data_IF_435141519256
#
_entry.id   IF_435141519256
#
_cell.length_a   1.000
_cell.length_b   1.000
_cell.length_c   1.000
_cell.angle_alpha   90.00
_cell.angle_beta   90.00
_cell.angle_gamma   90.00
#
_symmetry.space_group_name_H-M   'P 1'
#
loop_
_entity.id
_entity.type
_entity.pdbx_description
1 polymer ?
#
# COMPACT_ATOMS: atom_id res chain seq x y z
N UNK A 1 -26.77 30.55 43.84
CA UNK A 1 -26.30 29.45 42.66
C UNK A 1 -25.10 29.94 41.54
N UNK A 2 -24.10 29.74 41.59
CA UNK A 2 -23.31 30.00 40.66
C UNK A 2 -23.22 29.29 38.96
N UNK A 3 -23.73 29.74 38.09
CA UNK A 3 -23.27 29.32 36.71
C UNK A 3 -22.00 30.04 36.30
N UNK A 4 -21.72 29.54 36.02
CA UNK A 4 -20.13 29.76 35.18
C UNK A 4 -20.47 29.18 33.73
N UNK A 5 -19.34 30.06 32.98
CA UNK A 5 -19.35 29.90 31.50
C UNK A 5 -17.69 29.74 31.16
N UNK A 6 -17.25 28.49 30.42
CA UNK A 6 -15.78 28.22 30.17
C UNK A 6 -15.91 27.76 28.60
N UNK A 7 -14.89 28.21 27.88
CA UNK A 7 -14.61 28.28 26.88
C UNK A 7 -13.54 26.95 26.24
N UNK A 8 -13.08 26.27 27.06
CA UNK A 8 -11.76 25.02 26.98
C UNK A 8 -12.28 24.04 27.94
N UNK A 9 -11.85 22.83 27.70
CA UNK A 9 -12.09 21.75 28.60
C UNK A 9 -10.93 21.93 29.34
N UNK A 10 -9.24 22.65 29.71
CA UNK A 10 -9.07 22.88 30.97
C UNK A 10 -9.29 24.09 31.83
N UNK A 11 -9.74 24.96 31.25
CA UNK A 11 -10.57 26.08 31.91
C UNK A 11 -12.00 25.22 32.82
N UNK A 12 -12.37 24.21 32.26
CA UNK A 12 -13.20 23.69 32.90
C UNK A 12 -12.74 23.07 34.12
N UNK A 13 -11.64 21.86 33.66
CA UNK A 13 -10.80 21.58 35.31
C UNK A 13 -11.02 22.04 36.17
N UNK A 14 -10.04 23.50 35.83
CA UNK A 14 -9.63 24.61 37.07
C UNK A 14 -10.55 24.78 37.60
N UNK A 15 -12.04 25.19 36.72
CA UNK A 15 -12.97 25.39 36.91
C UNK A 15 -13.66 24.62 38.19
N UNK A 16 -13.90 23.34 38.19
CA UNK A 16 -14.47 22.09 38.33
C UNK A 16 -13.78 21.25 39.64
N UNK A 17 -12.60 21.71 39.53
CA UNK A 17 -11.43 21.53 41.26
C UNK A 17 -11.55 22.46 42.06
N UNK A 18 -11.66 23.80 41.39
CA UNK A 18 -12.24 24.88 42.50
C UNK A 18 -13.59 24.70 43.04
N UNK A 19 -14.66 24.41 42.63
CA UNK A 19 -15.47 24.44 42.88
C UNK A 19 -15.73 23.16 43.65
N UNK A 20 -15.78 22.20 43.15
CA UNK A 20 -15.25 20.63 43.66
C UNK A 20 -14.54 20.97 45.23
N UNK A 21 -13.52 21.63 45.15
CA UNK A 21 -12.75 21.79 46.40
C UNK A 21 -13.81 22.55 48.10
N UNK A 22 -14.55 23.75 47.02
CA UNK A 22 -15.25 24.69 47.84
C UNK A 22 -16.68 23.85 48.36
N UNK A 23 -17.41 22.96 47.65
CA UNK A 23 -18.25 22.58 47.70
C UNK A 23 -18.28 21.35 47.61
N UNK A 24 -18.23 20.42 48.42
CA UNK A 24 -18.11 18.75 47.90
C UNK A 24 -19.00 18.28 48.24
N UNK A 25 -20.16 18.73 48.86
CA UNK A 25 -21.38 17.73 48.93
C UNK A 25 -22.40 18.12 47.73
N UNK A 26 -21.94 19.54 46.71
CA UNK A 26 -23.09 19.96 46.12
C UNK A 26 -22.71 19.17 44.51
N UNK A 27 -24.11 19.17 43.98
CA UNK A 27 -23.89 18.49 42.60
C UNK A 27 -23.34 19.73 41.68
N UNK A 28 -22.84 19.24 40.89
CA UNK A 28 -21.95 20.22 39.24
C UNK A 28 -22.37 19.59 38.24
N UNK A 29 -23.42 20.66 37.25
CA UNK A 29 -23.71 19.95 36.08
C UNK A 29 -22.60 20.51 35.62
N UNK A 30 -22.62 20.20 34.28
CA UNK A 30 -21.49 20.70 33.11
C UNK A 30 -22.21 20.02 31.57
N UNK A 31 -22.93 21.49 31.08
CA UNK A 31 -23.34 21.21 29.38
C UNK A 31 -22.96 22.08 28.49
N UNK A 32 -22.48 21.56 27.68
CA UNK A 32 -21.77 22.01 26.38
C UNK A 32 -23.02 22.79 25.41
N UNK A 33 -22.64 24.32 25.31
CA UNK A 33 -23.34 24.79 24.48
C UNK A 33 -22.46 25.42 23.04
N UNK A 34 -23.42 25.75 22.03
CA UNK A 34 -22.41 25.95 20.79
C UNK A 34 -21.45 26.89 21.29
N UNK A 35 -19.83 25.73 21.14
CA UNK A 35 -18.52 26.60 21.34
C UNK A 35 -17.85 26.40 22.90
N UNK A 36 -18.98 26.37 23.77
CA UNK A 36 -18.49 26.70 25.19
C UNK A 36 -19.46 25.87 26.67
N UNK A 37 -18.51 25.84 27.75
CA UNK A 37 -19.28 24.82 28.54
C UNK A 37 -20.04 25.65 29.98
N UNK A 38 -21.35 25.38 30.05
CA UNK A 38 -21.75 26.12 31.18
C UNK A 38 -21.74 24.95 32.01
N UNK A 39 -20.96 25.67 33.56
CA UNK A 39 -20.96 24.81 34.42
C UNK A 39 -21.63 25.29 35.93
N UNK A 40 -22.75 24.30 36.24
CA UNK A 40 -23.80 24.76 37.22
C UNK A 40 -23.45 24.53 38.54
N UNK A 41 -23.75 25.04 39.72
CA UNK A 41 -23.24 24.50 40.37
C UNK A 41 -25.09 24.53 41.36
N UNK A 42 -25.49 22.89 41.47
CA UNK A 42 -27.19 23.01 42.21
C UNK A 42 -27.10 22.81 43.60
N UNK A 43 -27.97 22.97 44.12
CA UNK A 43 -28.65 22.41 45.52
C UNK A 43 -28.86 21.10 46.08
N UNK A 44 -28.77 20.23 44.81
CA UNK A 44 -28.61 18.47 44.75
C UNK A 44 -27.65 17.93 45.61
N UNK A 45 -27.58 16.94 45.93
CA UNK A 45 -26.22 16.54 46.84
C UNK A 45 -25.62 15.70 45.57
N UNK A 46 -24.31 15.90 45.82
CA UNK A 46 -23.17 15.18 45.13
C UNK A 46 -23.48 13.55 45.00
N UNK A 47 -23.66 12.90 43.67
CA UNK A 47 -23.31 11.64 43.52
C UNK A 47 -22.47 11.20 42.60
N UNK A 48 -21.99 11.62 41.70
CA UNK A 48 -20.94 11.10 41.03
C UNK A 48 -20.47 12.40 40.11
N UNK A 49 -19.71 12.10 39.21
CA UNK A 49 -18.79 13.59 38.43
C UNK A 49 -19.50 13.83 37.43
N UNK A 50 -20.11 14.81 37.01
CA UNK A 50 -20.33 14.91 35.95
C UNK A 50 -19.62 14.20 34.69
N UNK A 51 -21.05 14.31 33.49
CA UNK A 51 -20.17 13.78 31.89
C UNK A 51 -20.30 15.21 31.62
N UNK A 52 -18.81 15.06 31.20
CA UNK A 52 -18.47 16.52 30.58
C UNK A 52 -18.33 16.12 28.67
N UNK A 53 -19.45 16.73 27.81
CA UNK A 53 -19.95 16.37 26.91
C UNK A 53 -18.14 16.98 25.96
N UNK A 54 -17.95 15.76 25.02
CA UNK A 54 -16.25 16.24 24.22
C UNK A 54 -17.19 16.60 22.66
N UNK A 55 -16.88 17.70 22.42
CA UNK A 55 -17.02 17.72 20.82
C UNK A 55 -15.38 17.04 20.52
N UNK A 56 -15.76 15.96 19.20
CA UNK A 56 -14.46 15.18 18.76
C UNK A 56 -15.15 15.54 16.94
N UNK A 57 -14.28 15.70 16.41
CA UNK A 57 -14.02 15.76 14.77
C UNK A 57 -13.75 14.66 14.56
N UNK A 58 -14.74 14.09 13.63
CA UNK A 58 -14.82 12.70 12.96
C UNK A 58 -14.60 12.49 12.14
N UNK A 59 -13.64 11.84 11.15
CA UNK A 59 -13.80 11.34 9.96
C UNK A 59 -13.74 10.50 9.15
N UNK A 60 -14.80 9.88 8.54
CA UNK A 60 -14.28 8.42 7.42
C UNK A 60 -13.64 8.82 6.66
N UNK A 61 -11.80 8.61 6.88
CA UNK A 61 -10.88 8.15 5.69
C UNK A 61 -10.67 7.43 4.56
N UNK A 62 -11.26 6.33 5.09
CA UNK A 62 -11.42 4.82 4.15
C UNK A 62 -12.38 4.18 4.81
N UNK A 63 -13.01 3.42 3.59
CA UNK A 63 -13.58 1.95 4.22
C UNK A 63 -13.66 1.22 3.48
N UNK A 64 -13.62 -0.34 3.35
CA UNK A 64 -13.81 -1.05 2.28
C UNK A 64 -14.54 -2.56 2.89
N UNK A 65 -15.80 -2.73 2.27
CA UNK A 65 -16.62 -3.53 2.68
C UNK A 65 -17.21 -3.80 4.21
N UNK A 66 -16.45 -4.18 4.65
CA UNK A 66 -16.50 -4.46 6.23
C UNK A 66 -15.81 -3.83 7.07
N UNK A 67 -15.16 -2.83 6.89
CA UNK A 67 -14.32 -1.86 7.40
C UNK A 67 -14.21 -0.38 7.33
N UNK A 68 -14.29 0.40 8.69
CA UNK A 68 -14.17 1.89 8.18
C UNK A 68 -13.00 2.21 8.69
N UNK A 69 -12.21 3.19 8.37
CA UNK A 69 -11.02 3.86 8.95
C UNK A 69 -11.56 4.95 9.36
N UNK A 70 -11.00 5.47 10.64
CA UNK A 70 -11.54 6.88 11.27
C UNK A 70 -10.33 7.54 11.66
N UNK A 71 -10.56 9.45 11.04
CA UNK A 71 -9.36 9.76 11.39
C UNK A 71 -9.96 10.95 12.98
N UNK A 72 -9.63 10.72 14.00
CA UNK A 72 -9.92 11.29 15.23
C UNK A 72 -9.65 12.80 15.85
N UNK A 73 -9.96 13.91 15.68
CA UNK A 73 -9.22 14.98 15.73
C UNK A 73 -9.10 15.91 17.12
N UNK A 74 -8.79 14.82 17.70
CA UNK A 74 -8.89 14.91 19.43
C UNK A 74 -7.11 15.19 19.87
N UNK A 75 -6.53 15.83 20.63
CA UNK A 75 -5.44 16.10 21.54
C UNK A 75 -4.71 16.08 19.87
N UNK A 76 -4.69 16.29 18.93
CA UNK A 76 -4.15 16.48 17.86
C UNK A 76 -2.49 17.28 18.05
N UNK A 77 -2.05 18.10 19.42
CA UNK A 77 -1.13 18.75 19.22
C UNK A 77 -0.07 17.82 20.35
N UNK A 78 -0.93 16.86 21.26
CA UNK A 78 -0.20 16.26 21.94
C UNK A 78 -0.11 14.79 21.42
N UNK A 79 1.35 13.89 20.80
CA UNK A 79 1.06 12.55 20.48
C UNK A 79 0.26 11.55 21.74
N UNK A 80 0.79 11.59 22.63
CA UNK A 80 0.96 10.66 23.73
C UNK A 80 -0.65 10.34 24.00
N UNK A 81 -1.46 12.23 24.16
CA UNK A 81 -2.57 11.84 24.75
C UNK A 81 -3.29 11.48 23.58
N UNK A 82 -3.37 11.99 22.14
CA UNK A 82 -4.34 11.46 21.12
C UNK A 82 -3.49 9.97 20.83
N UNK A 83 -2.37 9.08 21.08
CA UNK A 83 -2.28 7.97 21.18
C UNK A 83 -3.75 7.27 21.76
N UNK A 84 -3.65 7.27 23.12
CA UNK A 84 -4.15 6.81 24.31
C UNK A 84 -5.92 7.15 24.15
N UNK A 85 -6.52 8.50 23.83
CA UNK A 85 -7.51 9.13 23.39
C UNK A 85 -8.22 8.24 22.01
N UNK A 86 -7.43 7.95 21.03
CA UNK A 86 -7.60 7.37 19.58
C UNK A 86 -8.40 5.99 20.12
N UNK A 87 -7.55 5.36 20.95
CA UNK A 87 -7.86 3.96 21.59
C UNK A 87 -9.85 4.01 22.24
N UNK A 88 -9.71 4.77 23.14
CA UNK A 88 -10.79 4.76 24.03
C UNK A 88 -11.84 5.39 22.89
N UNK A 89 -11.89 6.26 22.10
CA UNK A 89 -12.78 6.89 21.12
C UNK A 89 -12.99 6.15 20.12
N UNK A 90 -12.32 5.21 19.55
CA UNK A 90 -12.76 4.32 18.67
C UNK A 90 -13.53 3.08 19.08
N UNK A 91 -13.19 2.63 20.45
CA UNK A 91 -13.99 1.03 21.24
C UNK A 91 -15.09 1.63 21.59
N UNK A 92 -15.50 2.88 22.23
CA UNK A 92 -16.45 3.86 22.43
C UNK A 92 -17.51 4.12 21.26
N UNK A 93 -17.01 4.42 19.90
CA UNK A 93 -17.81 4.53 18.98
C UNK A 93 -18.18 3.40 17.89
N UNK A 94 -17.62 2.41 18.11
CA UNK A 94 -17.95 0.68 18.03
C UNK A 94 -19.26 0.28 18.57
N UNK A 95 -18.36 0.54 20.23
CA UNK A 95 -19.67 0.36 20.93
C UNK A 95 -21.42 0.67 20.99
N UNK A 96 -21.13 2.13 20.98
CA UNK A 96 -22.30 3.33 20.21
C UNK A 96 -23.14 2.64 18.90
N UNK A 97 -22.32 2.60 17.93
CA UNK A 97 -22.67 2.35 16.63
C UNK A 97 -23.41 0.98 16.94
N UNK A 98 -22.74 -0.40 17.23
CA UNK A 98 -23.63 -1.21 17.78
C UNK A 98 -24.79 -1.50 18.27
N UNK A 99 -25.21 -1.04 19.97
CA UNK A 99 -26.03 -0.36 20.25
C UNK A 99 -26.78 0.41 20.01
N UNK A 100 -26.77 1.61 19.30
CA UNK A 100 -27.69 3.02 19.09
C UNK A 100 -27.63 2.86 17.52
N UNK A 101 -27.03 2.72 16.78
CA UNK A 101 -27.56 2.59 15.29
C UNK A 101 -27.88 1.28 14.63
N UNK A 102 -26.94 -0.09 14.87
CA UNK A 102 -27.48 -1.46 14.10
C UNK A 102 -28.27 -1.95 15.25
N UNK A 103 -28.57 -1.96 16.82
CA UNK A 103 -29.07 -2.81 17.53
C UNK A 103 -29.96 -3.70 17.06
N UNK A 104 -29.44 -5.14 16.55
CA UNK A 104 -29.39 -5.88 15.65
C UNK A 104 -28.76 -7.21 16.16
N UNK A 105 -28.78 -7.95 17.10
CA UNK A 105 -28.09 -9.04 17.32
C UNK A 105 -27.84 -9.69 16.15
N UNK A 106 -26.91 -10.63 15.14
CA UNK A 106 -25.58 -10.90 16.13
C UNK A 106 -24.67 -9.75 14.93
N UNK A 107 -24.95 -8.27 14.89
CA UNK A 107 -24.41 -7.43 13.40
C UNK A 107 -23.32 -7.08 15.07
N UNK A 108 -22.66 -6.81 15.30
CA UNK A 108 -21.45 -5.77 16.04
C UNK A 108 -20.38 -5.06 15.03
N UNK A 109 -19.94 -4.00 15.97
CA UNK A 109 -18.62 -3.57 15.27
C UNK A 109 -17.66 -3.48 16.59
N UNK A 110 -16.61 -4.10 15.96
CA UNK A 110 -15.39 -3.75 16.90
C UNK A 110 -14.38 -3.26 16.57
N UNK A 111 -13.39 -2.40 17.74
CA UNK A 111 -12.56 -2.00 17.05
C UNK A 111 -11.60 -2.95 17.46
N UNK A 112 -10.81 -2.71 16.26
CA UNK A 112 -9.69 -3.39 15.88
C UNK A 112 -8.52 -3.22 16.02
N UNK A 113 -7.63 -1.94 15.49
CA UNK A 113 -6.48 -1.11 15.67
C UNK A 113 -6.31 0.46 15.35
N UNK A 114 -5.62 0.70 15.43
CA UNK A 114 -5.00 2.49 15.26
C UNK A 114 -3.70 1.88 14.54
N UNK A 115 -3.94 3.31 13.60
CA UNK A 115 -3.04 3.15 12.25
C UNK A 115 -2.95 4.59 12.69
N UNK A 116 -0.94 4.50 12.68
CA UNK A 116 0.18 6.03 12.97
C UNK A 116 1.34 5.49 12.48
N UNK A 117 1.78 6.10 11.30
CA UNK A 117 1.78 6.83 10.69
C UNK A 117 0.25 5.82 9.47
N UNK A 118 -0.49 6.65 8.70
CA UNK A 118 -1.48 5.69 7.96
C UNK A 118 -0.87 6.58 6.29
N UNK A 119 -0.61 5.89 5.13
CA UNK A 119 -0.40 5.84 3.96
C UNK A 119 -1.39 5.32 3.16
N UNK A 120 -2.10 6.04 2.68
CA UNK A 120 -3.12 5.31 1.61
C UNK A 120 -2.63 5.80 0.46
N UNK A 121 -2.52 5.05 -0.68
CA UNK A 121 -2.13 4.79 -1.75
C UNK A 121 -3.56 5.49 -3.11
N UNK A 122 -4.53 4.33 -2.99
CA UNK A 122 -5.35 3.97 -3.86
C UNK A 122 -6.60 3.28 -2.87
N UNK A 123 -7.65 2.74 -3.32
CA UNK A 123 -8.38 1.42 -3.10
C UNK A 123 -7.53 0.51 -2.95
N UNK A 124 -7.37 -0.23 -1.47
CA UNK A 124 -6.97 -1.28 -1.14
C UNK A 124 -5.85 -1.40 -1.60
N UNK A 125 -4.96 -0.25 -1.49
CA UNK A 125 -3.25 -0.11 -1.27
C UNK A 125 -3.27 0.83 -0.13
N UNK A 126 -2.81 0.55 1.19
CA UNK A 126 -2.33 1.37 2.09
C UNK A 126 -0.92 0.64 2.74
N UNK A 127 -0.49 1.09 3.63
CA UNK A 127 0.43 0.94 4.25
C UNK A 127 0.71 1.44 5.65
N UNK A 128 0.79 1.14 7.30
CA UNK A 128 0.70 1.84 8.38
C UNK A 128 1.38 0.92 9.14
N UNK A 129 1.91 1.47 9.97
CA UNK A 129 2.16 1.46 11.44
C UNK A 129 1.00 1.02 12.26
N UNK A 130 0.35 -0.37 13.11
CA UNK A 130 -0.29 -0.89 13.23
C UNK A 130 -0.03 -1.33 15.20
N UNK A 131 -1.22 -0.86 15.77
CA UNK A 131 -0.88 -0.68 17.20
C UNK A 131 -2.67 -1.51 17.96
N UNK A 132 -2.61 -2.65 18.56
CA UNK A 132 -3.65 -3.24 18.69
C UNK A 132 -3.76 -3.47 20.24
N UNK A 133 -3.25 -3.16 21.34
CA UNK A 133 -2.66 -3.26 22.17
C UNK A 133 -4.04 -2.13 23.26
N UNK A 134 -5.10 -2.45 23.26
CA UNK A 134 -5.67 -1.09 24.67
C UNK A 134 -4.81 -0.69 25.71
N UNK A 135 -3.81 -1.57 26.63
CA UNK A 135 -3.44 -1.37 27.82
C UNK A 135 -2.05 -0.88 27.46
N UNK A 136 -1.42 -1.10 26.41
CA UNK A 136 -0.20 -0.49 25.97
C UNK A 136 -0.31 0.34 24.56
N UNK A 137 -1.15 1.30 24.33
CA UNK A 137 -1.54 2.21 23.10
C UNK A 137 -0.39 2.11 22.16
N UNK A 138 1.10 2.43 22.70
CA UNK A 138 2.67 2.55 22.52
C UNK A 138 3.22 1.09 21.63
N UNK A 139 2.74 0.07 22.00
CA UNK A 139 3.32 -1.20 21.55
C UNK A 139 3.50 -1.31 19.89
N UNK A 140 4.18 -0.59 19.38
CA UNK A 140 4.62 -1.37 18.12
C UNK A 140 3.68 -2.89 17.61
N UNK A 141 2.59 -3.39 16.83
CA UNK A 141 2.73 -4.90 16.72
C UNK A 141 3.54 -5.23 15.54
N UNK A 142 3.18 -3.99 15.01
CA UNK A 142 3.93 -4.19 13.26
C UNK A 142 3.63 -2.97 11.82
N UNK A 143 3.99 -3.57 11.16
CA UNK A 143 3.77 -2.78 9.53
C UNK A 143 2.45 -3.90 8.56
N UNK A 144 1.06 -2.98 8.79
CA UNK A 144 0.19 -3.21 8.16
C UNK A 144 0.54 -2.94 6.78
N UNK A 145 0.79 -3.48 5.26
CA UNK A 145 1.11 -3.19 3.80
C UNK A 145 -0.30 -4.20 3.52
N UNK A 146 -1.29 -3.27 2.60
CA UNK A 146 -1.98 -4.20 1.89
C UNK A 146 -1.96 -3.37 0.21
N UNK A 147 -1.54 -4.62 -0.50
CA UNK A 147 -2.05 -4.29 -2.55
C UNK A 147 -0.54 -3.61 -2.64
N UNK A 148 0.39 -3.51 -2.00
CA UNK A 148 1.57 -2.56 -2.66
C UNK A 148 2.51 -3.90 -2.62
N UNK A 149 3.62 -3.28 -3.39
CA UNK A 149 4.65 -4.25 -3.72
C UNK A 149 5.46 -5.17 -2.52
N UNK A 150 5.43 -4.32 -1.70
CA UNK A 150 5.61 -5.92 -0.81
C UNK A 150 5.03 -7.07 -0.50
N UNK A 151 3.81 -6.70 -0.56
CA UNK A 151 2.81 -7.76 -0.23
C UNK A 151 2.77 -9.09 -1.54
N UNK A 152 2.93 -8.13 -2.84
CA UNK A 152 3.26 -8.81 -4.22
C UNK A 152 3.82 -9.79 -4.38
N UNK A 153 3.47 -11.25 -4.80
CA UNK A 153 4.08 -12.37 -5.65
C UNK A 153 4.96 -12.11 -6.46
N UNK A 154 4.65 -11.50 -7.30
CA UNK A 154 5.33 -11.02 -8.79
C UNK A 154 6.02 -9.83 -8.93
N UNK A 155 6.67 -9.18 -8.30
CA UNK A 155 8.02 -8.34 -7.92
C UNK A 155 9.02 -8.77 -7.52
N UNK A 156 10.41 -8.57 -8.39
CA UNK A 156 11.14 -9.45 -7.91
C UNK A 156 11.74 -8.70 -6.10
N UNK A 157 12.58 -9.58 -5.22
CA UNK A 157 12.64 -9.20 -4.24
C UNK A 157 13.57 -7.62 -4.09
N UNK A 158 14.07 -7.56 -5.30
CA UNK A 158 14.75 -6.31 -5.43
C UNK A 158 14.09 -4.71 -5.41
N UNK A 159 12.82 -5.13 -5.73
CA UNK A 159 11.62 -4.39 -5.64
C UNK A 159 11.08 -3.67 -4.04
N UNK A 160 10.87 -5.28 -3.32
CA UNK A 160 10.58 -5.18 -2.20
C UNK A 160 11.65 -4.63 -1.02
N UNK A 161 12.91 -5.23 -1.23
CA UNK A 161 14.02 -4.28 -0.37
C UNK A 161 14.35 -2.87 -0.66
N UNK A 162 14.26 -2.49 -1.64
CA UNK A 162 14.07 -0.97 -1.82
C UNK A 162 12.64 -0.36 -1.27
N UNK A 163 11.46 -0.70 -1.98
CA UNK A 163 10.52 -0.53 -1.22
C UNK A 163 10.38 -0.18 0.40
N UNK A 164 10.72 -1.76 1.13
CA UNK A 164 11.22 -1.78 2.62
C UNK A 164 12.16 -0.60 3.43
N UNK A 165 13.04 -0.25 2.74
CA UNK A 165 13.93 0.60 3.18
C UNK A 165 13.58 1.89 3.33
N UNK A 166 12.45 2.32 1.72
CA UNK A 166 11.98 3.73 1.87
C UNK A 166 11.01 3.81 3.12
N UNK A 167 10.53 2.82 3.23
CA UNK A 167 8.74 2.65 4.15
C UNK A 167 10.05 2.79 5.65
N UNK A 168 11.25 2.31 5.99
CA UNK A 168 11.67 2.01 7.48
C UNK A 168 11.91 3.19 7.64
N UNK A 169 12.59 4.21 6.40
CA UNK A 169 13.44 5.38 6.58
C UNK A 169 12.38 6.79 6.85
N UNK A 170 11.06 6.49 6.03
CA UNK A 170 10.11 7.19 6.06
C UNK A 170 9.14 7.04 7.62
N UNK A 171 9.55 5.94 8.31
CA UNK A 171 8.81 5.68 9.34
C UNK A 171 9.95 6.54 10.86
N UNK A 172 11.04 6.57 10.44
CA UNK A 172 11.92 7.07 10.90
C UNK A 172 12.02 8.17 11.70
N UNK A 173 12.16 8.29 13.15
CA UNK A 173 11.89 9.98 13.91
C UNK A 173 12.89 10.84 13.48
N UNK A 174 13.96 10.72 12.20
CA UNK A 174 14.44 11.64 11.38
C UNK A 174 14.17 12.54 10.83
N UNK A 175 14.46 13.65 11.17
CA UNK A 175 13.92 15.03 10.67
C UNK A 175 13.87 15.22 8.41
N UNK A 176 15.37 14.81 8.19
CA UNK A 176 15.16 14.41 7.22
C UNK A 176 14.96 13.11 6.31
N UNK A 177 14.23 12.50 6.79
CA UNK A 177 13.54 11.08 6.41
C UNK A 177 13.01 10.63 4.91
N UNK A 178 12.58 12.11 4.60
CA UNK A 178 12.05 12.29 3.05
C UNK A 178 13.46 12.35 2.42
N UNK A 179 14.33 12.84 2.49
CA UNK A 179 15.54 13.65 1.41
C UNK A 179 16.71 12.26 1.60
N UNK A 180 16.25 11.52 2.82
CA UNK A 180 16.94 10.20 2.95
C UNK A 180 16.50 9.24 2.24
N UNK A 181 14.89 8.95 2.27
CA UNK A 181 14.57 7.87 1.16
C UNK A 181 14.82 8.52 -0.16
N UNK A 182 14.62 9.56 -0.10
CA UNK A 182 15.22 9.70 -2.03
C UNK A 182 16.62 9.34 -2.48
N UNK A 183 17.33 8.92 -1.40
CA UNK A 183 18.77 9.14 -1.54
C UNK A 183 19.06 7.31 -1.12
N UNK A 184 18.24 6.64 -0.74
CA UNK A 184 18.29 5.14 -0.72
C UNK A 184 17.45 5.03 -2.23
N UNK A 185 16.49 5.79 -2.82
CA UNK A 185 15.82 4.95 -4.40
C UNK A 185 16.61 5.27 -4.72
N UNK A 186 17.81 6.63 -5.34
CA UNK A 186 19.00 6.91 -6.29
C UNK A 186 19.60 5.62 -6.27
N UNK A 187 20.36 5.34 -5.08
CA UNK A 187 21.12 4.63 -4.70
C UNK A 187 20.50 3.21 -5.49
N UNK A 188 19.57 2.35 -5.65
CA UNK A 188 18.96 1.14 -6.25
C UNK A 188 19.13 1.89 -7.58
N UNK A 189 18.61 2.29 -8.19
CA UNK A 189 18.64 2.91 -9.51
C UNK A 189 19.91 2.71 -10.09
N UNK A 190 21.34 3.53 -9.08
CA UNK A 190 22.57 3.02 -9.67
C UNK A 190 23.46 1.85 -9.22
N UNK A 191 22.55 0.87 -8.28
CA UNK A 191 22.90 -0.35 -8.55
C UNK A 191 22.43 -0.95 -9.30
N UNK A 192 21.58 -0.89 -10.36
CA UNK A 192 20.61 -1.33 -11.44
C UNK A 192 22.02 -0.68 -12.57
N UNK A 193 22.38 0.09 -12.42
CA UNK A 193 22.79 0.57 -13.48
C UNK A 193 24.07 0.06 -13.85
N UNK A 194 24.98 -0.15 -12.85
CA UNK A 194 26.02 -0.49 -12.39
C UNK A 194 26.28 -1.87 -12.49
N UNK A 195 25.23 -2.79 -12.68
CA UNK A 195 24.87 -4.59 -12.40
C UNK A 195 25.01 -4.71 -11.14
N UNK A 196 25.44 -3.86 -10.20
CA UNK A 196 25.73 -4.36 -8.74
C UNK A 196 24.52 -4.99 -7.62
N UNK A 197 23.67 -5.91 -8.73
CA UNK A 197 22.77 -6.35 -7.96
C UNK A 197 22.20 -7.73 -7.73
N UNK A 198 22.40 -8.65 -6.58
CA UNK A 198 22.31 -10.28 -6.50
C UNK A 198 21.17 -10.66 -7.14
N UNK A 199 21.46 -11.83 -8.15
CA UNK A 199 20.86 -12.49 -9.19
C UNK A 199 19.65 -12.93 -8.25
N UNK A 200 19.53 -13.16 -7.11
CA UNK A 200 18.31 -13.59 -6.23
C UNK A 200 17.59 -12.75 -6.15
N UNK A 201 18.14 -11.65 -6.07
CA UNK A 201 17.16 -10.43 -5.99
C UNK A 201 16.42 -10.37 -7.31
N UNK A 202 16.87 -10.40 -8.31
CA UNK A 202 16.45 -10.17 -9.77
C UNK A 202 15.34 -11.63 -9.91
N UNK A 203 14.88 -12.37 -9.39
CA UNK A 203 14.36 -13.64 -9.46
C UNK A 203 12.37 -12.97 -9.50
N UNK A 204 12.13 -13.19 -10.27
CA UNK A 204 10.47 -13.02 -10.20
C UNK A 204 9.80 -14.49 -10.86
N UNK A 205 8.79 -14.53 -10.24
CA UNK A 205 8.38 -15.67 -10.33
C UNK A 205 6.99 -15.83 -10.72
N UNK A 206 6.03 -16.51 -11.62
CA UNK A 206 4.79 -16.57 -12.39
C UNK A 206 3.97 -17.88 -12.37
N UNK A 207 3.13 -17.78 -12.16
CA UNK A 207 2.88 -19.52 -12.33
C UNK A 207 2.34 -20.11 -13.80
N UNK A 208 2.32 -20.73 -14.13
CA UNK A 208 1.68 -21.32 -15.31
C UNK A 208 0.51 -21.92 -15.61
N UNK A 209 -0.64 -20.52 -15.95
CA UNK A 209 -2.44 -20.58 -15.87
C UNK A 209 -2.71 -21.74 -16.87
N UNK A 210 -3.93 -22.41 -16.84
CA UNK A 210 -4.34 -23.03 -17.51
C UNK A 210 -4.92 -22.35 -18.72
N UNK A 211 -5.50 -21.06 -18.38
CA UNK A 211 -6.22 -19.92 -19.38
C UNK A 211 -5.50 -18.53 -19.09
N UNK A 212 -5.70 -17.79 -20.60
CA UNK A 212 -5.03 -16.56 -20.52
C UNK A 212 -5.76 -15.95 -21.07
N UNK A 213 -5.68 -14.75 -20.78
CA UNK A 213 -6.51 -13.10 -21.21
C UNK A 213 -6.42 -13.34 -23.04
N UNK A 214 -7.11 -12.98 -23.96
CA UNK A 214 -7.04 -12.58 -24.88
C UNK A 214 -6.61 -11.19 -25.22
N UNK A 215 -6.09 -10.82 -26.01
CA UNK A 215 -5.71 -9.49 -25.88
C UNK A 215 -7.04 -8.65 -26.54
N UNK A 216 -7.46 -8.82 -27.59
CA UNK A 216 -8.76 -8.55 -28.19
C UNK A 216 -10.21 -8.06 -27.08
N UNK A 217 -10.61 -9.51 -27.22
CA UNK A 217 -11.59 -9.62 -26.26
C UNK A 217 -11.74 -9.92 -25.20
N UNK A 218 -10.57 -9.37 -24.26
CA UNK A 218 -10.64 -9.96 -22.79
C UNK A 218 -11.05 -11.19 -22.46
N UNK A 219 -11.68 -11.99 -23.12
CA UNK A 219 -11.79 -13.62 -22.60
C UNK A 219 -10.97 -13.99 -22.46
N UNK A 220 -11.23 -15.12 -21.13
CA UNK A 220 -10.07 -16.38 -20.98
C UNK A 220 -10.08 -17.19 -21.89
N UNK A 221 -9.05 -17.56 -22.78
CA UNK A 221 -8.64 -18.58 -23.50
C UNK A 221 -7.90 -19.82 -23.07
N UNK A 222 -8.04 -20.90 -22.82
CA UNK A 222 -7.57 -22.16 -22.78
C UNK A 222 -5.65 -21.99 -23.64
N UNK A 223 -4.81 -22.53 -22.52
CA UNK A 223 -3.83 -22.08 -23.27
C UNK A 223 -3.41 -23.87 -22.99
N UNK A 224 -2.73 -24.06 -23.92
CA UNK A 224 -1.87 -25.35 -24.29
C UNK A 224 -0.89 -25.66 -24.63
N UNK A 225 -0.06 -26.55 -23.82
CA UNK A 225 1.32 -26.32 -23.77
C UNK A 225 2.23 -27.02 -25.03
N UNK A 226 1.37 -27.82 -25.57
CA UNK A 226 1.32 -28.58 -26.82
C UNK A 226 0.11 -28.21 -27.71
N UNK A 227 1.15 -28.32 -29.46
CA UNK A 227 0.72 -27.96 -30.04
C UNK A 227 0.40 -29.66 -30.54
N UNK A 228 -0.98 -29.80 -30.66
CA UNK A 228 -1.30 -31.76 -30.52
C UNK A 228 -0.44 -31.80 -32.30
N UNK A 229 -0.68 -31.02 -32.98
CA UNK A 229 -0.11 -31.22 -34.63
C UNK A 229 0.79 -31.09 -34.72
N UNK A 230 2.07 -30.50 -34.14
CA UNK A 230 3.09 -30.35 -34.75
C UNK A 230 4.74 -30.41 -34.12
N UNK A 231 5.56 -31.78 -34.48
CA UNK A 231 6.77 -31.83 -33.91
C UNK A 231 8.33 -31.29 -34.11
N UNK A 232 7.64 -29.49 -34.32
CA UNK A 232 9.06 -28.71 -35.02
C UNK A 232 8.98 -27.78 -33.61
N UNK A 233 10.15 -27.26 -33.33
CA UNK A 233 10.33 -26.53 -32.29
C UNK A 233 9.47 -24.77 -32.93
N UNK A 234 10.08 -24.28 -33.83
CA UNK A 234 9.14 -23.22 -34.43
C UNK A 234 7.81 -22.67 -35.24
N UNK A 235 7.28 -23.55 -35.06
CA UNK A 235 5.93 -24.00 -36.04
C UNK A 235 4.91 -23.02 -35.80
N UNK A 236 4.62 -22.01 -36.91
CA UNK A 236 3.52 -21.30 -36.74
C UNK A 236 2.00 -22.18 -36.58
N UNK A 237 1.24 -22.42 -35.41
CA UNK A 237 -0.23 -22.56 -35.26
C UNK A 237 -0.95 -21.81 -34.38
N UNK A 238 -1.72 -21.29 -35.69
CA UNK A 238 -3.10 -20.57 -35.75
C UNK A 238 -3.64 -20.97 -34.30
N UNK A 239 -4.11 -20.40 -33.20
CA UNK A 239 -4.66 -20.38 -32.01
C UNK A 239 -5.51 -19.61 -32.01
N UNK A 240 -6.94 -20.33 -32.15
CA UNK A 240 -8.14 -19.26 -32.60
C UNK A 240 -9.21 -18.97 -31.74
N UNK A 241 -9.29 -17.53 -30.80
CA UNK A 241 -9.89 -17.56 -29.78
C UNK A 241 -11.47 -18.12 -30.32
N UNK A 242 -12.16 -18.79 -29.00
CA UNK A 242 -13.56 -19.72 -29.14
C UNK A 242 -14.69 -18.40 -29.14
N UNK A 243 -14.01 -16.90 -28.82
CA UNK A 243 -15.46 -16.35 -28.53
C UNK A 243 -15.64 -15.38 -30.17
N UNK A 244 -14.09 -14.53 -29.78
CA UNK A 244 -14.14 -13.33 -31.06
C UNK A 244 -13.62 -13.89 -32.53
N UNK A 245 -13.62 -15.30 -32.45
CA UNK A 245 -12.18 -15.74 -33.79
C UNK A 245 -11.66 -15.71 -34.24
N UNK A 246 -10.80 -14.25 -33.01
CA UNK A 246 -9.65 -14.14 -33.19
C UNK A 246 -7.94 -15.13 -33.78
N UNK A 247 -7.40 -15.00 -35.04
CA UNK A 247 -6.62 -15.82 -34.50
C UNK A 247 -5.26 -14.85 -34.72
N UNK A 248 -4.81 -15.89 -33.52
CA UNK A 248 -3.35 -15.00 -33.37
C UNK A 248 -2.35 -16.28 -34.25
N UNK A 249 -1.12 -16.05 -34.54
CA UNK A 249 -0.23 -16.60 -35.25
C UNK A 249 0.61 -17.44 -34.41
N UNK A 250 0.46 -17.13 -33.51
CA UNK A 250 0.89 -18.46 -31.99
C UNK A 250 0.83 -17.61 -30.68
N UNK A 251 0.50 -19.10 -29.27
CA UNK A 251 0.36 -18.67 -28.60
C UNK A 251 1.68 -18.27 -27.83
N UNK A 252 2.43 -17.73 -28.75
CA UNK A 252 3.99 -17.23 -28.28
C UNK A 252 3.50 -15.65 -28.12
N UNK A 253 2.67 -15.29 -28.49
CA UNK A 253 1.86 -13.39 -28.60
C UNK A 253 1.55 -13.22 -27.32
N UNK A 254 0.91 -14.32 -26.49
CA UNK A 254 1.07 -13.76 -24.98
C UNK A 254 1.96 -12.94 -24.75
N UNK A 255 2.30 -11.46 -24.49
CA UNK A 255 3.31 -10.85 -24.43
C UNK A 255 3.59 -11.22 -22.99
N UNK A 256 4.36 -12.17 -22.75
CA UNK A 256 4.42 -12.28 -20.99
C UNK A 256 5.68 -13.53 -21.14
N UNK A 257 6.39 -13.21 -20.08
CA UNK A 257 7.60 -13.28 -19.48
C UNK A 257 7.65 -15.39 -19.93
N UNK A 258 7.27 -15.49 -19.14
CA UNK A 258 7.26 -16.41 -18.38
C UNK A 258 6.37 -18.08 -19.22
N UNK A 259 6.06 -17.25 -20.33
CA UNK A 259 5.02 -18.52 -21.04
C UNK A 259 6.60 -18.60 -22.31
N UNK A 260 7.04 -17.31 -22.50
CA UNK A 260 8.12 -17.31 -24.04
C UNK A 260 9.00 -18.09 -23.17
N UNK A 261 10.02 -18.22 -21.75
CA UNK A 261 10.10 -19.10 -20.98
C UNK A 261 9.67 -20.54 -20.81
N UNK A 262 8.80 -20.70 -20.69
CA UNK A 262 8.37 -22.09 -20.56
C UNK A 262 8.38 -22.94 -21.60
N UNK A 263 8.75 -21.80 -22.98
CA UNK A 263 8.55 -23.46 -24.41
C UNK A 263 10.02 -22.93 -24.57
N UNK A 264 10.74 -22.25 -23.98
CA UNK A 264 12.35 -21.89 -24.51
C UNK A 264 12.88 -23.84 -23.68
N UNK A 265 12.54 -23.47 -22.01
CA UNK A 265 12.83 -24.78 -21.09
C UNK A 265 12.22 -25.93 -21.91
N UNK A 266 10.78 -26.16 -22.22
CA UNK A 266 10.79 -27.94 -23.28
C UNK A 266 11.29 -27.68 -24.11
N UNK A 267 12.03 -26.62 -25.59
CA UNK A 267 12.61 -27.25 -26.71
C UNK A 267 14.19 -27.56 -25.79
N UNK A 268 14.70 -27.06 -24.58
CA UNK A 268 15.90 -27.75 -23.81
C UNK A 268 15.45 -29.32 -23.30
N UNK A 269 14.29 -30.01 -23.01
CA UNK A 269 14.04 -30.87 -22.64
C UNK A 269 13.85 -31.10 -20.88
N UNK A 270 13.25 -29.62 -21.02
CA UNK A 270 13.02 -29.70 -19.20
C UNK A 270 11.50 -30.09 -19.12
N UNK A 271 11.05 -30.31 -17.54
CA UNK A 271 9.44 -30.90 -17.43
C UNK A 271 8.87 -29.76 -17.07
N UNK A 272 8.01 -28.96 -17.78
CA UNK A 272 6.95 -28.15 -17.16
C UNK A 272 5.63 -27.90 -17.11
N UNK A 273 4.87 -27.90 -16.26
CA UNK A 273 3.22 -28.50 -16.44
C UNK A 273 2.62 -27.11 -16.15
N UNK A 274 1.26 -27.50 -16.66
CA UNK A 274 -0.01 -26.23 -15.90
C UNK A 274 0.05 -26.48 -14.76
N UNK A 275 0.03 -25.17 -13.61
CA UNK A 275 -0.11 -25.01 -12.23
C UNK A 275 1.12 -24.84 -11.83
N UNK A 276 2.48 -25.10 -12.34
CA UNK A 276 3.74 -25.27 -12.08
C UNK A 276 4.24 -23.77 -11.99
N UNK A 277 5.02 -23.11 -11.15
CA UNK A 277 5.57 -21.57 -10.73
C UNK A 277 6.89 -21.67 -11.07
N UNK A 278 7.45 -21.14 -12.75
CA UNK A 278 8.33 -20.69 -12.73
C UNK A 278 9.14 -19.49 -12.36
N UNK A 279 10.17 -19.91 -12.18
CA UNK A 279 11.11 -18.61 -11.90
C UNK A 279 12.05 -17.98 -12.68
N UNK A 280 12.54 -16.62 -12.98
CA UNK A 280 12.81 -16.32 -14.05
C UNK A 280 13.69 -14.86 -13.74
N UNK A 281 14.80 -14.17 -14.98
CA UNK A 281 14.76 -13.03 -14.74
C UNK A 281 14.94 -12.63 -15.99
N UNK A 282 14.98 -11.14 -16.24
CA UNK A 282 14.78 -10.98 -17.52
C UNK A 282 16.40 -10.58 -17.85
N UNK A 283 17.10 -11.14 -18.74
CA UNK A 283 17.99 -10.65 -19.40
C UNK A 283 18.61 -10.14 -20.82
N UNK A 284 19.60 -9.70 -20.79
CA UNK A 284 19.69 -8.57 -21.97
C UNK A 284 20.11 -9.44 -23.33
N UNK A 285 19.69 -8.82 -24.18
CA UNK A 285 19.47 -10.34 -25.73
C UNK A 285 20.15 -8.98 -26.88
N UNK A 286 21.21 -9.56 -27.38
CA UNK A 286 21.84 -8.66 -29.12
C UNK A 286 21.05 -8.55 -29.51
N UNK A 287 20.70 -7.34 -30.22
CA UNK A 287 19.86 -6.27 -31.28
C UNK A 287 18.75 -5.41 -30.58
N UNK A 288 18.47 -4.33 -31.71
CA UNK A 288 17.66 -3.57 -31.25
C UNK A 288 15.93 -4.28 -31.08
N UNK A 289 15.30 -3.89 -30.40
CA UNK A 289 13.73 -3.86 -30.31
C UNK A 289 13.41 -5.01 -29.98
N UNK A 290 13.87 -6.13 -28.97
CA UNK A 290 12.96 -6.91 -27.99
C UNK A 290 12.33 -6.96 -27.30
N UNK A 291 10.93 -7.39 -27.43
CA UNK A 291 10.02 -7.85 -26.55
C UNK A 291 10.21 -7.96 -25.35
N UNK A 292 10.09 -7.39 -24.51
CA UNK A 292 9.92 -7.89 -22.68
C UNK A 292 9.41 -9.19 -22.21
N UNK A 293 8.48 -9.68 -23.21
CA UNK A 293 8.11 -11.41 -23.31
C UNK A 293 9.11 -12.01 -23.43
N UNK A 294 10.13 -11.62 -24.47
CA UNK A 294 11.18 -12.47 -25.18
C UNK A 294 12.65 -12.58 -23.91
N UNK A 295 12.67 -11.13 -23.11
CA UNK A 295 13.77 -11.19 -22.17
C UNK A 295 13.95 -12.48 -21.02
N UNK A 296 12.81 -12.99 -20.64
CA UNK A 296 12.45 -13.83 -19.72
C UNK A 296 13.83 -14.83 -19.82
N UNK A 297 14.85 -15.61 -18.91
CA UNK A 297 15.77 -16.38 -18.98
C UNK A 297 15.17 -17.26 -17.50
N UNK A 298 15.38 -18.39 -17.26
CA UNK A 298 15.74 -19.25 -16.16
C UNK A 298 17.17 -18.71 -15.56
N UNK A 299 16.95 -18.89 -14.06
CA UNK A 299 18.59 -17.98 -13.22
C UNK A 299 19.37 -18.91 -13.45
N UNK A 300 18.78 -20.58 -13.78
CA UNK A 300 20.33 -20.89 -13.71
C UNK A 300 20.94 -21.01 -15.33
N UNK A 301 20.66 -21.21 -15.94
CA UNK A 301 21.19 -20.89 -17.37
C UNK A 301 21.52 -19.57 -17.81
N UNK A 302 20.68 -18.55 -17.11
CA UNK A 302 21.65 -17.46 -17.18
C UNK A 302 22.56 -17.15 -16.60
N UNK A 303 22.68 -17.84 -15.10
CA UNK A 303 24.04 -17.46 -14.54
C UNK A 303 25.14 -18.49 -14.96
N UNK A 304 25.08 -20.02 -15.91
CA UNK A 304 25.35 -20.72 -16.44
C UNK A 304 26.34 -20.31 -17.24
N UNK A 305 25.32 -18.94 -18.04
CA UNK A 305 26.20 -18.55 -19.88
C UNK A 305 26.34 -17.02 -19.44
N UNK A 306 26.69 -16.77 -17.97
CA UNK A 306 27.11 -15.34 -17.62
C UNK A 306 26.28 -14.45 -18.64
N UNK A 307 24.90 -14.34 -18.45
CA UNK A 307 23.68 -12.81 -19.25
C UNK A 307 23.61 -12.61 -18.37
N UNK A 308 24.63 -11.17 -18.67
CA UNK A 308 23.91 -9.89 -18.04
C UNK A 308 22.33 -9.61 -18.06
N UNK A 309 21.65 -9.43 -16.56
CA UNK A 309 20.06 -8.92 -16.15
C UNK A 309 19.91 -7.54 -17.16
N UNK A 310 18.70 -7.91 -17.47
CA UNK A 310 18.16 -6.73 -18.58
C UNK A 310 18.10 -5.19 -17.66
N UNK A 311 19.09 -4.44 -17.62
CA UNK A 311 18.36 -2.87 -16.62
C UNK A 311 16.82 -2.26 -17.05
N UNK A 312 16.82 -2.14 -17.99
CA UNK A 312 15.48 -1.48 -18.34
C UNK A 312 14.21 -1.91 -17.74
N UNK A 313 14.21 -3.35 -17.80
CA UNK A 313 13.11 -4.40 -17.03
C UNK A 313 12.87 -4.24 -15.68
N UNK A 314 14.03 -4.12 -14.80
CA UNK A 314 14.43 -4.19 -13.44
C UNK A 314 14.03 -2.38 -13.08
N UNK A 315 15.17 -1.51 -13.72
CA UNK A 315 14.79 0.37 -13.56
C UNK A 315 13.03 0.56 -13.39
N UNK A 316 12.17 -0.39 -14.65
CA UNK A 316 11.11 -0.06 -14.69
C UNK A 316 9.99 -0.91 -13.76
N UNK A 317 10.35 -1.52 -13.20
CA UNK A 317 10.15 -2.96 -11.90
C UNK A 317 10.08 -2.16 -11.01
N UNK A 318 11.28 -1.20 -10.40
CA UNK A 318 11.22 -0.20 -9.05
C UNK A 318 10.75 0.49 -9.37
N UNK A 319 10.95 1.38 -10.55
CA UNK A 319 10.68 2.89 -10.68
C UNK A 319 8.91 3.01 -10.54
N UNK A 320 8.03 1.99 -10.93
CA UNK A 320 7.04 2.21 -11.38
C UNK A 320 6.11 2.29 -9.47
N UNK A 321 6.28 1.37 -8.68
CA UNK A 321 6.03 1.19 -7.65
C UNK A 321 6.46 2.08 -6.71
N UNK A 322 7.70 2.87 -6.66
CA UNK A 322 8.17 3.39 -6.01
C UNK A 322 7.47 5.34 -6.30
N UNK A 323 8.11 5.03 -7.63
CA UNK A 323 7.64 6.37 -7.76
C UNK A 323 6.26 6.66 -7.67
N UNK A 324 5.10 5.56 -7.89
CA UNK A 324 4.00 5.73 -7.59
C UNK A 324 3.51 5.92 -6.00
N UNK A 325 4.47 5.48 -5.06
CA UNK A 325 4.44 5.78 -3.90
C UNK A 325 4.80 7.04 -3.36
N UNK A 326 5.83 7.68 -4.39
CA UNK A 326 6.44 9.14 -3.85
C UNK A 326 5.46 9.94 -4.25
N UNK A 327 4.60 9.60 -5.03
CA UNK A 327 3.71 10.88 -5.54
C UNK A 327 2.55 11.31 -4.72
N UNK A 328 2.54 10.06 -3.66
CA UNK A 328 1.74 10.48 -2.49
C UNK A 328 2.59 11.42 -1.40
N UNK A 329 3.75 10.39 -1.05
CA UNK A 329 4.79 11.30 0.26
C UNK A 329 4.81 12.75 -0.08
N UNK A 330 5.60 13.14 -1.46
CA UNK A 330 5.95 14.05 -1.57
C UNK A 330 4.51 14.97 -2.41
N UNK A 331 3.42 14.89 -2.09
CA UNK A 331 2.48 15.61 -2.57
C UNK A 331 2.76 17.23 -2.64
N UNK A 332 3.17 17.27 -1.44
CA UNK A 332 3.83 19.29 -1.06
C UNK A 332 5.35 19.52 -1.53
N UNK A 333 5.82 18.48 -2.63
CA UNK A 333 7.42 18.62 -2.95
C UNK A 333 7.41 18.06 -4.48
N UNK A 334 6.78 19.04 -5.03
CA UNK A 334 6.68 17.88 -6.78
C UNK A 334 7.93 18.53 -7.23
N UNK A 335 8.92 19.42 -7.22
CA UNK A 335 9.91 19.71 -7.86
C UNK A 335 10.68 18.03 -7.25
N UNK A 336 10.85 17.78 -6.10
CA UNK A 336 11.74 16.32 -5.73
C UNK A 336 10.77 15.25 -6.20
N UNK A 337 9.94 15.42 -6.40
CA UNK A 337 9.17 14.01 -7.62
C UNK A 337 9.53 14.13 -9.11
N UNK A 338 9.94 15.32 -9.60
CA UNK A 338 10.32 15.40 -10.99
C UNK A 338 11.71 15.03 -10.80
N UNK A 339 12.49 15.58 -10.10
CA UNK A 339 13.64 15.12 -9.72
C UNK A 339 14.02 13.60 -9.75
N UNK A 340 13.40 13.07 -9.30
CA UNK A 340 13.63 11.43 -9.26
C UNK A 340 12.80 10.93 -10.55
N UNK A 341 11.94 11.44 -11.36
CA UNK A 341 11.54 10.90 -12.30
C UNK A 341 12.66 11.42 -13.67
N UNK A 342 13.03 12.33 -13.71
CA UNK A 342 14.01 12.78 -14.37
C UNK A 342 15.43 11.53 -14.34
N UNK A 343 15.67 11.46 -13.29
CA UNK A 343 17.32 11.33 -12.83
C UNK A 343 17.03 9.39 -13.61
N UNK A 344 15.50 9.12 -13.37
CA UNK A 344 15.46 7.75 -13.73
C UNK A 344 15.35 7.94 -14.91
N UNK A 345 14.47 8.78 -15.65
CA UNK A 345 14.23 8.74 -17.53
C UNK A 345 15.95 8.74 -17.99
N UNK A 346 16.55 9.50 -17.43
CA UNK A 346 17.78 9.81 -18.16
C UNK A 346 18.37 7.88 -18.46
N UNK A 347 18.04 7.42 -17.13
CA UNK A 347 19.00 5.69 -17.73
C UNK A 347 18.21 4.80 -18.52
N UNK A 348 16.62 5.32 -18.12
CA UNK A 348 15.56 4.76 -19.33
C UNK A 348 15.36 4.51 -20.62
N UNK A 349 16.31 6.50 -21.23
CA UNK A 349 16.41 6.33 -22.30
C UNK A 349 17.53 5.58 -22.69
N UNK A 350 18.54 6.16 -22.22
CA UNK A 350 19.79 5.18 -22.68
C UNK A 350 19.50 3.18 -23.18
N UNK A 351 18.47 3.13 -22.11
CA UNK A 351 18.14 1.57 -22.47
C UNK A 351 17.13 1.98 -23.33
N UNK A 352 16.24 2.91 -24.20
CA UNK A 352 15.72 2.75 -25.50
C UNK A 352 14.13 2.38 -24.51
N UNK A 353 14.32 2.33 -23.35
CA UNK A 353 12.95 2.28 -22.41
C UNK A 353 11.66 3.54 -22.57
N UNK A 354 10.71 3.25 -22.07
CA UNK A 354 9.82 4.30 -22.40
C UNK A 354 9.83 5.40 -21.04
N UNK A 355 9.80 6.77 -21.49
CA UNK A 355 10.20 7.61 -20.60
C UNK A 355 8.86 7.56 -19.31
N UNK A 356 8.77 7.59 -18.10
CA UNK A 356 7.88 7.93 -17.32
C UNK A 356 7.43 9.55 -16.73
N UNK A 357 6.31 9.62 -16.47
CA UNK A 357 5.67 10.88 -16.24
C UNK A 357 4.56 10.95 -15.04
N UNK A 358 4.62 12.18 -14.12
CA UNK A 358 4.00 12.35 -12.99
C UNK A 358 2.56 11.77 -13.36
N UNK A 359 1.57 11.90 -14.51
CA UNK A 359 0.37 11.51 -14.56
C UNK A 359 0.36 10.00 -14.97
N UNK A 360 1.86 9.22 -15.13
CA UNK A 360 1.52 7.41 -14.90
C UNK A 360 1.43 6.94 -13.41
N UNK A 361 1.20 8.14 -12.54
CA UNK A 361 1.11 7.77 -11.47
C UNK A 361 -0.64 8.23 -10.42
N UNK A 362 -1.33 7.14 -10.48
CA UNK A 362 -2.26 7.44 -9.70
C UNK A 362 -2.27 7.74 -8.08
N UNK A 363 -3.23 8.96 -7.85
CA UNK A 363 -3.65 9.25 -6.79
C UNK A 363 -5.01 9.01 -6.16
N UNK A 364 -5.06 9.14 -4.77
CA UNK A 364 -6.63 8.95 -4.21
C UNK A 364 -7.54 9.77 -4.90
N UNK A 365 -7.32 10.66 -4.90
CA UNK A 365 -8.56 12.16 -5.75
C UNK A 365 -9.06 11.32 -7.03
N UNK A 366 -8.01 10.74 -8.09
CA UNK A 366 -8.50 10.41 -9.20
C UNK A 366 -9.58 8.83 -9.62
N UNK A 367 -10.14 8.37 -8.43
CA UNK A 367 -10.56 7.20 -8.31
C UNK A 367 -12.70 7.49 -7.71
N UNK A 368 -12.81 8.65 -8.14
CA UNK A 368 -14.26 9.04 -7.63
C UNK A 368 -15.35 8.53 -8.99
#
# INVERSE_FOLDING_TARGET
MGVYRVYTIDELKVLYNVLRERYPEREIRVTLKSGYYIVELTDAVYTRDPEVPVVVDIQVVYGDTDSIMVRFGYNRNDFKLNRIDTFKLATLAGNKLTREVFARPPIEMEFEKVFQPFILLTKKRYIANKYENVKDPFQLKGLDAKGVALTRRDYAPLVKKCYKQIINTLLSDEKDAIDESMKVYKKYVEQIDRYQVDVEDLIVSAQIGKEYMCNKCKTKVEWILKCGKCKEPNHMCKVECGKCKWKFTCLHQFSLGHINLAQRMLQRKDSISVGDRIQYIFVEVPGKGAIKSDLAEDPRYAQEHQLPFNRMCYLEQVAKPILGFYKIVLKNRQDDLDDLIDFTNRLLASYGGKRLRPSDFKDVEGDD
#
